data_IF_726364117921
#
_entry.id   IF_726364117921
#
_cell.length_a   1.000
_cell.length_b   1.000
_cell.length_c   1.000
_cell.angle_alpha   90.00
_cell.angle_beta   90.00
_cell.angle_gamma   90.00
#
_symmetry.space_group_name_H-M   'P 1'
#
loop_
_entity.id
_entity.type
_entity.pdbx_description
1 polymer ?
#
# COMPACT_ATOMS: atom_id res chain seq x y z
N UNK A 1 -1.82 -1.22 -14.67
CA UNK A 1 -1.66 -0.98 -13.47
C UNK A 1 -2.75 -1.81 -12.88
N UNK A 2 -2.30 -2.69 -11.95
CA UNK A 2 -3.16 -3.46 -10.68
C UNK A 2 -4.22 -2.39 -10.01
N UNK A 3 -5.44 -2.93 -9.04
CA UNK A 3 -6.40 -2.03 -8.87
C UNK A 3 -5.72 -1.63 -7.48
N UNK A 4 -4.63 -2.54 -7.04
CA UNK A 4 -4.49 -2.19 -5.83
C UNK A 4 -3.14 -1.36 -6.25
N UNK A 5 -2.32 -0.69 -6.70
CA UNK A 5 -1.42 -0.13 -7.24
C UNK A 5 -2.33 1.77 -7.48
N UNK A 6 -3.57 1.46 -7.66
CA UNK A 6 -4.33 2.87 -7.62
C UNK A 6 -4.59 3.42 -6.34
N UNK A 7 -5.16 2.34 -5.67
CA UNK A 7 -5.17 2.48 -4.06
C UNK A 7 -4.10 3.23 -3.06
N UNK A 8 -2.77 3.01 -3.45
CA UNK A 8 -1.91 3.13 -3.12
C UNK A 8 -1.87 4.84 -3.41
N UNK A 9 -2.19 5.21 -4.75
CA UNK A 9 -2.26 6.30 -5.19
C UNK A 9 -3.00 7.19 -5.43
N UNK A 10 -4.38 7.13 -4.85
CA UNK A 10 -5.45 7.64 -4.40
C UNK A 10 -5.08 8.68 -3.17
N UNK A 11 -4.08 9.14 -2.61
CA UNK A 11 -3.88 9.59 -1.23
C UNK A 11 -4.41 9.54 -0.30
N UNK A 12 -5.56 9.09 -0.05
CA UNK A 12 -6.01 8.66 1.25
C UNK A 12 -6.11 7.61 1.68
N UNK A 13 -5.54 7.62 3.00
CA UNK A 13 -5.65 6.46 4.31
C UNK A 13 -7.04 5.66 4.73
N UNK A 14 -8.33 6.11 4.31
CA UNK A 14 -9.52 5.69 4.75
C UNK A 14 -10.33 5.96 3.32
N UNK A 15 -11.01 5.03 2.78
CA UNK A 15 -12.18 5.32 1.65
C UNK A 15 -13.12 4.58 2.13
N UNK A 16 -14.32 5.14 1.55
CA UNK A 16 -15.38 4.76 1.47
C UNK A 16 -15.78 3.31 0.67
N UNK A 17 -17.11 2.79 0.72
CA UNK A 17 -17.21 1.36 -0.21
C UNK A 17 -17.58 1.99 -1.44
N UNK A 18 -17.80 3.19 -1.96
CA UNK A 18 -18.51 4.19 -3.36
C UNK A 18 -17.03 4.49 -3.57
N UNK A 19 -16.16 4.60 -3.02
CA UNK A 19 -14.43 5.41 -3.33
C UNK A 19 -13.85 4.27 -3.66
N UNK A 20 -14.05 2.59 -2.74
CA UNK A 20 -13.18 1.82 -3.33
C UNK A 20 -13.99 1.46 -4.64
N UNK A 21 -15.30 1.85 -4.94
CA UNK A 21 -16.33 0.81 -6.03
C UNK A 21 -15.53 2.04 -7.09
N UNK A 22 -15.24 3.25 -6.98
CA UNK A 22 -14.94 4.34 -8.48
C UNK A 22 -13.04 3.88 -8.61
N UNK A 23 -12.48 3.03 -7.39
CA UNK A 23 -10.86 3.13 -7.96
C UNK A 23 -10.84 1.46 -8.29
N UNK A 24 -11.73 0.77 -7.67
CA UNK A 24 -11.30 -0.68 -8.40
C UNK A 24 -12.05 -0.76 -9.63
N UNK A 25 -13.42 0.27 -10.09
CA UNK A 25 -14.15 0.00 -11.52
C UNK A 25 -14.58 -0.82 -11.94
N UNK A 26 -14.99 -1.75 -10.90
CA UNK A 26 -16.37 -2.97 -11.39
C UNK A 26 -17.16 -3.07 -10.96
N UNK A 27 -18.22 -3.05 -12.15
CA UNK A 27 -19.87 -2.56 -12.01
C UNK A 27 -20.25 -4.06 -11.83
N UNK A 28 -19.78 -4.89 -11.58
CA UNK A 28 -20.62 -6.28 -11.33
C UNK A 28 -20.51 -6.21 -9.49
N UNK A 29 -21.45 -6.28 -8.68
CA UNK A 29 -21.32 -5.93 -7.29
C UNK A 29 -20.85 -7.01 -6.92
N UNK A 30 -20.66 -8.61 -7.03
CA UNK A 30 -20.82 -9.92 -6.69
C UNK A 30 -19.00 -9.54 -6.64
N UNK A 31 -18.94 -9.59 -8.33
CA UNK A 31 -16.86 -9.53 -8.29
C UNK A 31 -16.22 -8.73 -7.55
N UNK A 32 -16.73 -7.26 -7.20
CA UNK A 32 -16.75 -6.09 -6.37
C UNK A 32 -16.35 -6.93 -5.07
N UNK A 33 -17.69 -7.25 -4.36
CA UNK A 33 -17.28 -7.55 -3.46
C UNK A 33 -16.23 -8.66 -3.27
N UNK A 34 -16.19 -9.84 -4.15
CA UNK A 34 -15.26 -10.66 -3.75
C UNK A 34 -13.87 -10.18 -4.22
N UNK A 35 -13.58 -9.05 -4.86
CA UNK A 35 -12.21 -8.58 -4.94
C UNK A 35 -12.38 -7.57 -3.64
N UNK A 36 -12.98 -6.72 -3.21
CA UNK A 36 -13.17 -6.30 -1.31
C UNK A 36 -12.97 -7.60 -0.80
N UNK A 37 -12.97 -8.64 -0.20
CA UNK A 37 -12.98 -9.68 0.65
C UNK A 37 -11.47 -9.90 0.45
N UNK A 38 -10.93 -10.44 -1.21
CA UNK A 38 -9.35 -10.72 -1.29
C UNK A 38 -8.31 -9.83 -0.41
N UNK A 39 -9.00 -8.17 -0.90
CA UNK A 39 -7.75 -7.13 -0.01
C UNK A 39 -7.32 -6.89 0.83
N UNK A 40 -8.82 -7.81 1.73
CA UNK A 40 -8.68 -7.34 3.24
C UNK A 40 -8.61 -8.90 3.98
N UNK A 41 -8.69 -10.51 2.68
CA UNK A 41 -7.56 -11.55 3.37
C UNK A 41 -6.05 -10.85 3.05
N UNK A 42 -5.46 -10.55 1.90
CA UNK A 42 -4.24 -10.29 1.88
C UNK A 42 -3.54 -8.95 2.64
N UNK A 43 -4.63 -8.16 3.84
CA UNK A 43 -4.38 -7.05 4.48
C UNK A 43 -4.24 -5.84 3.73
N UNK A 44 -4.17 -5.49 2.64
CA UNK A 44 -4.49 -4.41 2.13
C UNK A 44 -5.37 -3.36 2.29
N UNK A 45 -7.13 -3.71 2.74
CA UNK A 45 -7.52 -3.46 3.38
C UNK A 45 -8.43 -3.65 4.58
N UNK A 46 -8.20 -2.87 5.30
CA UNK A 46 -8.81 -3.00 7.25
C UNK A 46 -10.28 -2.51 7.10
N UNK A 47 -11.21 -3.15 7.43
CA UNK A 47 -12.67 -2.59 7.83
C UNK A 47 -12.54 -1.62 9.06
N UNK A 48 -12.92 -0.57 8.84
CA UNK A 48 -13.60 0.04 9.69
C UNK A 48 -14.58 -0.44 10.42
N UNK A 49 -14.63 -1.15 11.49
CA UNK A 49 -15.95 -1.92 12.19
C UNK A 49 -17.07 -0.47 12.39
N UNK A 50 -16.80 0.48 13.38
CA UNK A 50 -17.52 1.04 13.34
C UNK A 50 -18.13 2.22 12.56
N UNK A 51 -17.82 2.13 10.93
CA UNK A 51 -18.53 2.09 10.24
C UNK A 51 -20.43 1.48 9.63
N UNK A 52 -20.27 0.56 10.22
CA UNK A 52 -21.28 -0.22 9.80
C UNK A 52 -21.14 -0.89 8.50
N UNK A 53 -22.19 -1.34 8.00
CA UNK A 53 -22.53 -2.10 6.78
C UNK A 53 -23.29 -1.16 5.97
N UNK A 54 -23.06 -1.64 4.56
CA UNK A 54 -23.73 -0.84 3.77
C UNK A 54 -25.08 -1.35 3.30
N UNK A 55 -25.44 -2.28 3.92
CA UNK A 55 -27.19 -2.66 3.80
C UNK A 55 -27.41 -3.66 2.22
N UNK A 56 -26.16 -3.84 2.04
CA UNK A 56 -26.20 -5.10 0.25
C UNK A 56 -25.83 -6.23 0.56
N UNK A 57 -26.26 -7.40 -0.41
CA UNK A 57 -26.51 -8.51 -0.20
C UNK A 57 -25.41 -8.94 -1.47
N UNK A 58 -23.95 -10.01 -0.86
CA UNK A 58 -23.62 -9.77 0.57
C UNK A 58 -22.96 -8.64 0.80
N UNK A 59 -23.03 -8.12 2.57
CA UNK A 59 -22.68 -7.20 2.99
C UNK A 59 -21.08 -6.97 3.27
N UNK A 60 -20.92 -5.59 2.71
CA UNK A 60 -19.72 -4.85 3.08
C UNK A 60 -19.73 -3.99 4.23
N UNK A 61 -18.51 -3.60 4.56
CA UNK A 61 -18.33 -2.23 5.87
C UNK A 61 -18.17 -0.50 4.65
N UNK A 62 -18.49 -0.09 5.50
CA UNK A 62 -19.07 0.98 4.79
C UNK A 62 -17.46 1.86 4.06
N UNK A 63 -16.71 1.52 5.00
CA UNK A 63 -15.09 2.26 5.14
C UNK A 63 -14.03 1.64 5.30
N UNK A 64 -13.29 1.45 4.91
CA UNK A 64 -12.08 0.42 4.64
C UNK A 64 -10.46 1.74 4.73
N UNK A 65 -9.77 1.36 6.08
CA UNK A 65 -8.11 1.33 5.76
C UNK A 65 -7.44 1.14 4.96
N UNK A 66 -6.54 1.63 4.20
CA UNK A 66 -5.60 1.38 3.51
C UNK A 66 -4.29 0.97 4.38
N UNK A 67 -3.84 -0.27 3.92
CA UNK A 67 -2.34 -0.76 4.53
C UNK A 67 -1.45 -0.49 3.59
N UNK A 68 -0.80 0.33 3.22
CA UNK A 68 0.32 0.46 2.47
C UNK A 68 1.42 -1.02 2.83
N UNK A 69 1.99 -2.12 2.30
CA UNK A 69 2.82 -2.76 2.42
C UNK A 69 4.01 -2.15 2.38
N UNK A 70 4.63 -1.82 3.71
CA UNK A 70 6.06 -1.62 4.13
C UNK A 70 7.07 -2.06 2.93
N UNK A 71 7.57 -0.98 1.91
CA UNK A 71 8.79 -1.74 0.95
C UNK A 71 10.18 -2.12 1.50
N UNK A 72 9.85 -3.29 1.15
CA UNK A 72 10.97 -4.26 1.98
C UNK A 72 12.63 -3.43 0.90
N UNK A 73 13.27 -3.31 2.41
CA UNK A 73 14.30 -2.72 1.95
C UNK A 73 15.67 -3.29 1.81
N UNK A 74 15.92 -4.59 2.55
CA UNK A 74 16.61 -5.40 2.70
C UNK A 74 17.56 -5.71 1.76
N UNK A 75 17.07 -5.84 0.82
CA UNK A 75 17.84 -5.81 -0.38
C UNK A 75 18.95 -4.41 -0.65
N UNK A 76 18.92 -3.50 -0.33
CA UNK A 76 19.48 -2.45 -0.45
C UNK A 76 21.03 -2.64 0.86
N UNK A 77 20.48 -3.47 1.99
CA UNK A 77 21.60 -3.60 3.14
C UNK A 77 23.01 -3.80 2.79
N UNK A 78 22.86 -4.66 1.65
CA UNK A 78 24.56 -4.71 1.13
C UNK A 78 25.21 -3.60 0.77
N UNK A 79 24.37 -2.99 -0.47
CA UNK A 79 25.04 -2.25 -1.32
C UNK A 79 25.34 -0.59 -0.37
N UNK A 80 24.45 -0.63 0.57
CA UNK A 80 24.86 0.30 1.78
C UNK A 80 25.69 0.04 2.26
N UNK A 81 26.37 -0.81 2.59
CA UNK A 81 27.12 -1.80 3.49
C UNK A 81 29.11 -1.24 2.68
N UNK A 82 28.75 -1.30 1.57
CA UNK A 82 29.55 -0.96 0.44
C UNK A 82 29.85 0.09 0.33
N UNK A 83 28.80 1.17 -0.07
CA UNK A 83 29.13 2.58 -0.01
C UNK A 83 30.65 2.96 0.04
N UNK A 84 31.22 4.02 -0.14
CA UNK A 84 32.83 5.02 0.25
C UNK A 84 32.02 5.25 1.98
N UNK A 85 33.16 5.09 2.44
CA UNK A 85 32.97 4.84 3.83
C UNK A 85 32.97 6.70 4.43
N UNK A 86 33.42 7.43 3.81
CA UNK A 86 32.92 8.74 3.61
C UNK A 86 31.26 9.46 3.68
N UNK A 87 30.51 8.39 3.46
CA UNK A 87 29.78 8.99 2.99
C UNK A 87 28.82 8.33 4.49
N UNK A 88 27.72 8.53 5.26
CA UNK A 88 26.94 8.28 5.87
C UNK A 88 26.09 6.83 6.09
N UNK A 89 26.97 5.87 6.32
CA UNK A 89 26.19 4.27 6.37
C UNK A 89 25.72 3.90 7.15
N UNK A 90 25.64 4.36 8.42
CA UNK A 90 24.87 4.54 9.62
C UNK A 90 23.45 4.84 8.85
N UNK A 91 23.68 5.96 8.18
CA UNK A 91 22.27 7.15 8.05
C UNK A 91 21.47 6.51 7.65
N UNK A 92 22.41 5.72 6.39
CA UNK A 92 21.62 4.65 5.33
C UNK A 92 20.82 3.50 5.71
N UNK A 93 21.54 2.85 6.06
CA UNK A 93 20.77 1.77 6.77
C UNK A 93 19.84 1.79 7.93
N UNK A 94 19.65 3.09 8.86
CA UNK A 94 18.61 3.34 9.48
C UNK A 94 17.33 3.88 8.58
N UNK A 95 17.60 4.58 7.27
CA UNK A 95 16.99 5.23 6.58
C UNK A 95 16.95 4.77 4.59
N UNK A 96 17.18 3.37 4.58
CA UNK A 96 17.17 2.82 2.96
C UNK A 96 16.10 3.19 2.04
N UNK A 97 15.40 4.03 2.79
CA UNK A 97 14.29 4.62 1.43
C UNK A 97 15.35 6.28 0.72
N UNK A 98 16.15 6.38 1.57
CA UNK A 98 17.21 7.57 1.24
C UNK A 98 17.86 6.96 0.27
N UNK A 99 18.80 6.00 0.36
CA UNK A 99 19.85 5.21 -0.44
C UNK A 99 18.83 5.16 -2.05
N UNK A 100 17.71 4.12 -1.89
CA UNK A 100 16.88 4.54 -3.36
C UNK A 100 16.58 5.73 -3.95
N UNK A 101 16.40 7.08 -3.41
CA UNK A 101 16.82 7.97 -3.80
C UNK A 101 17.82 8.39 -4.48
N UNK A 102 19.17 8.12 -3.58
CA UNK A 102 20.14 9.24 -3.87
C UNK A 102 21.19 7.74 -4.80
N UNK A 103 20.33 6.47 -5.34
CA UNK A 103 21.74 5.81 -5.78
C UNK A 103 22.07 6.21 -6.70
N UNK A 104 21.91 6.79 -7.68
CA UNK A 104 22.51 7.57 -9.01
C UNK A 104 23.57 8.13 -8.50
N UNK A 105 23.81 8.92 -7.73
CA UNK A 105 25.00 9.82 -6.85
C UNK A 105 25.34 9.08 -5.99
N UNK A 106 25.26 8.42 -5.42
CA UNK A 106 26.03 7.26 -3.95
C UNK A 106 27.31 5.92 -4.81
N UNK A 107 26.31 5.53 -5.99
CA UNK A 107 27.07 4.23 -6.78
C UNK A 107 27.97 4.86 -8.03
N UNK A 108 28.02 6.42 -8.21
CA UNK A 108 28.49 6.90 -9.70
C UNK A 108 30.15 7.04 -9.00
#
# INVERSE_FOLDING_TARGET
MSSVEKLFEYGKTILTETELQQVIKETDYGLFHHVVETLVDDGILVPVKSSGLNGRLPPLFNKYRIIKPKEDFSGYFESIRHLNPALNISGYLKRPELYKKHREIVEA
#
